data_IF_037244953603
#
_entry.id   IF_037244953603
#
_cell.length_a   1.000
_cell.length_b   1.000
_cell.length_c   1.000
_cell.angle_alpha   90.00
_cell.angle_beta   90.00
_cell.angle_gamma   90.00
#
_symmetry.space_group_name_H-M   'P 1'
#
loop_
_entity.id
_entity.type
_entity.pdbx_description
1 polymer ?
#
# COMPACT_ATOMS: atom_id res chain seq x y z
N UNK A 1 6.49 -18.99 -0.11
CA UNK A 1 6.64 -17.23 -0.35
C UNK A 1 6.15 -16.57 -1.15
N UNK A 2 4.86 -16.64 -1.52
CA UNK A 2 4.84 -15.94 -2.37
C UNK A 2 4.37 -14.33 -2.90
N UNK A 3 5.32 -13.80 -3.35
CA UNK A 3 5.13 -12.55 -3.88
C UNK A 3 4.52 -12.50 -5.08
N UNK A 4 3.31 -11.79 -4.09
CA UNK A 4 2.20 -10.99 -5.07
C UNK A 4 2.43 -10.44 -6.69
N UNK A 5 2.64 -11.39 -7.34
CA UNK A 5 3.23 -10.37 -8.76
C UNK A 5 1.85 -10.09 -9.51
N UNK A 6 0.66 -10.20 -9.11
CA UNK A 6 -0.56 -9.58 -9.92
C UNK A 6 -0.39 -7.90 -10.02
N UNK A 7 -0.15 -7.21 -10.56
CA UNK A 7 -0.36 -5.83 -11.02
C UNK A 7 1.22 -5.56 -11.89
N UNK A 8 1.10 -6.22 -13.41
CA UNK A 8 1.79 -5.35 -14.29
C UNK A 8 1.28 -4.06 -14.48
N UNK A 9 2.34 -3.19 -14.53
CA UNK A 9 1.66 -1.77 -14.85
C UNK A 9 1.03 -1.00 -14.20
N UNK A 10 1.52 -0.53 -12.74
CA UNK A 10 1.12 0.68 -11.95
C UNK A 10 2.19 1.06 -12.02
N UNK A 11 2.53 2.25 -12.89
CA UNK A 11 3.56 3.45 -13.08
C UNK A 11 3.64 4.19 -11.27
N UNK A 12 4.09 3.62 -10.71
CA UNK A 12 4.39 4.58 -9.24
C UNK A 12 4.96 3.16 -8.17
N UNK A 13 6.21 3.03 -8.58
CA UNK A 13 7.23 2.50 -7.32
C UNK A 13 6.86 2.66 -5.58
N UNK A 14 6.32 4.38 -6.05
CA UNK A 14 6.33 4.46 -4.30
C UNK A 14 5.26 4.04 -4.18
N UNK A 15 3.75 3.74 -4.54
CA UNK A 15 2.93 3.06 -4.00
C UNK A 15 3.12 1.96 -3.67
N UNK A 16 3.86 1.27 -4.36
CA UNK A 16 4.11 0.18 -3.92
C UNK A 16 5.30 0.04 -3.06
N UNK A 17 5.90 0.64 -2.48
CA UNK A 17 7.22 0.56 -1.37
C UNK A 17 5.96 1.06 -0.22
N UNK A 18 4.59 2.31 -0.21
CA UNK A 18 4.26 2.71 0.68
C UNK A 18 3.45 1.29 1.22
N UNK A 19 2.72 0.79 0.52
CA UNK A 19 1.70 -0.16 0.61
C UNK A 19 2.28 -1.68 1.55
N UNK A 20 3.97 -1.74 0.74
CA UNK A 20 5.08 -3.15 1.15
C UNK A 20 5.00 -3.02 3.01
N UNK A 21 5.37 -1.48 3.08
CA UNK A 21 5.84 -1.04 4.39
C UNK A 21 4.74 -1.08 5.52
N UNK A 22 3.79 -0.63 4.54
CA UNK A 22 2.20 -0.78 5.33
C UNK A 22 2.07 -1.82 5.86
N UNK A 23 1.75 -3.15 5.10
CA UNK A 23 2.03 -4.79 5.36
C UNK A 23 2.66 -5.19 6.03
N UNK A 24 4.04 -4.88 6.29
CA UNK A 24 5.04 -5.29 6.61
C UNK A 24 5.14 -4.48 8.53
N UNK A 25 4.27 -3.58 8.47
CA UNK A 25 3.80 -2.82 9.88
C UNK A 25 5.33 -1.94 10.61
N UNK A 26 5.75 -1.37 9.60
CA UNK A 26 7.06 -0.66 9.42
C UNK A 26 6.57 0.62 9.72
N UNK A 27 5.61 0.69 11.03
CA UNK A 27 4.97 2.00 11.40
C UNK A 27 3.39 2.60 11.20
N UNK A 28 3.05 3.65 11.82
CA UNK A 28 2.08 4.36 11.64
C UNK A 28 2.07 5.34 9.80
N UNK A 29 1.17 5.66 10.12
CA UNK A 29 0.63 5.77 8.42
C UNK A 29 1.11 7.46 8.45
N UNK A 30 1.36 7.91 9.67
CA UNK A 30 2.01 9.27 9.57
C UNK A 30 3.76 8.89 9.72
N UNK A 31 4.25 7.50 9.84
CA UNK A 31 5.77 7.53 9.96
C UNK A 31 5.98 6.96 8.65
N UNK A 32 5.25 6.25 7.37
CA UNK A 32 5.18 6.03 6.54
C UNK A 32 4.53 7.04 5.16
N UNK A 33 4.14 8.16 6.28
CA UNK A 33 3.96 9.60 4.98
C UNK A 33 5.00 10.51 4.82
N UNK A 34 6.05 10.39 6.46
CA UNK A 34 7.36 11.14 6.65
C UNK A 34 8.42 10.38 5.71
N UNK A 35 8.46 8.93 6.08
CA UNK A 35 9.37 7.96 5.44
C UNK A 35 9.30 8.13 3.90
N UNK A 36 8.39 8.10 2.83
CA UNK A 36 8.47 8.67 1.58
C UNK A 36 8.09 9.62 1.33
N UNK A 37 8.41 10.65 2.25
CA UNK A 37 7.56 12.16 1.68
C UNK A 37 6.53 12.62 1.40
N UNK A 38 5.71 11.94 1.52
CA UNK A 38 4.23 12.27 1.06
C UNK A 38 2.94 12.33 1.51
N UNK A 39 1.98 13.27 1.37
CA UNK A 39 1.46 13.86 2.57
C UNK A 39 0.14 12.53 2.80
N UNK A 40 0.29 12.77 4.07
CA UNK A 40 -0.88 11.55 4.90
C UNK A 40 -2.14 11.57 4.18
N UNK A 41 -2.61 12.87 3.46
CA UNK A 41 -4.04 11.80 2.62
C UNK A 41 -3.43 11.34 1.27
N UNK A 42 -2.49 11.62 0.78
CA UNK A 42 -1.85 10.54 0.13
C UNK A 42 -2.03 9.19 0.39
N UNK A 43 -1.37 8.34 1.58
CA UNK A 43 -1.22 7.40 2.45
C UNK A 43 -2.94 6.82 2.25
N UNK A 44 -3.39 7.66 3.51
CA UNK A 44 -5.09 7.42 3.43
C UNK A 44 -5.48 7.16 2.17
N UNK A 45 -5.64 8.03 1.12
CA UNK A 45 -6.34 7.74 -0.26
C UNK A 45 -5.86 6.66 -0.84
N UNK A 46 -4.42 6.15 -0.81
CA UNK A 46 -4.21 4.91 -1.12
C UNK A 46 -4.30 3.52 -0.29
N UNK A 47 -4.20 3.94 0.74
CA UNK A 47 -5.12 2.67 1.65
C UNK A 47 -6.84 2.52 1.69
N UNK A 48 -7.34 3.65 1.18
CA UNK A 48 -8.67 3.36 0.92
C UNK A 48 -9.01 2.84 -0.31
N UNK A 49 -8.16 3.33 -1.20
CA UNK A 49 -8.26 2.00 -2.77
C UNK A 49 -7.75 0.56 -2.34
N UNK A 50 -7.02 0.35 -1.93
CA UNK A 50 -6.74 -1.27 -1.19
C UNK A 50 -7.14 -1.69 -0.52
N UNK A 51 -7.69 -0.94 0.43
CA UNK A 51 -8.38 -1.54 1.05
C UNK A 51 -10.03 -2.60 0.39
N UNK A 52 -10.37 -1.71 -0.73
CA UNK A 52 -11.86 -2.07 -1.54
C UNK A 52 -11.41 -3.83 -2.55
N UNK A 53 -10.22 -3.91 -2.42
CA UNK A 53 -9.96 -5.44 -3.08
C UNK A 53 -9.56 -6.11 -2.59
N UNK A 54 -9.34 -6.13 -0.86
CA UNK A 54 -9.11 -6.87 -0.28
C UNK A 54 -10.30 -7.68 0.69
N UNK A 55 -11.80 -7.04 0.43
CA UNK A 55 -12.88 -7.68 0.76
C UNK A 55 -13.16 -8.82 -0.30
N UNK A 56 -12.65 -8.95 -1.51
CA UNK A 56 -12.66 -9.71 -2.89
C UNK A 56 -11.62 -10.73 -2.88
N UNK A 57 -10.60 -11.02 -2.14
CA UNK A 57 -9.29 -12.10 -1.97
C UNK A 57 -8.87 -13.19 -0.98
N UNK A 58 -10.18 -12.67 0.37
CA UNK A 58 -9.94 -13.43 1.26
C UNK A 58 -10.93 -14.92 1.23
N UNK A 59 -11.84 -15.07 0.09
CA UNK A 59 -12.75 -15.91 0.48
C UNK A 59 -12.91 -16.44 -1.25
N UNK A 60 -11.65 -16.65 -1.91
CA UNK A 60 -11.82 -17.73 -3.16
C UNK A 60 -10.41 -18.51 -3.17
#
# INVERSE_FOLDING_TARGET
MEVVTIMSTYSNDLRRKVLTAYLHQEGSKRALARRFAVSLRFVRDLLKRYRVPLLFVINS
#
